data_IF_593461463694
#
_entry.id   IF_593461463694
#
_cell.length_a   1.000
_cell.length_b   1.000
_cell.length_c   1.000
_cell.angle_alpha   90.00
_cell.angle_beta   90.00
_cell.angle_gamma   90.00
#
_symmetry.space_group_name_H-M   'P 1'
#
loop_
_entity.id
_entity.type
_entity.pdbx_description
1 polymer ?
#
# COMPACT_ATOMS: atom_id res chain seq x y z
N UNK A 1 -7.11 1.39 19.02
CA UNK A 1 -7.84 0.69 17.92
C UNK A 1 -8.57 -0.92 18.01
N UNK A 2 -9.43 -1.09 17.59
CA UNK A 2 -9.44 -2.54 17.78
C UNK A 2 -8.62 -3.34 16.86
N UNK A 3 -8.47 -4.17 17.48
CA UNK A 3 -8.03 -5.48 16.49
C UNK A 3 -8.29 -5.37 15.26
N UNK A 4 -7.43 -5.47 14.23
CA UNK A 4 -7.94 -5.62 12.87
C UNK A 4 -7.21 -6.32 12.18
N UNK A 5 -7.71 -7.46 11.26
CA UNK A 5 -7.05 -8.31 10.68
C UNK A 5 -6.01 -7.74 9.48
N UNK A 6 -4.46 -7.80 9.31
CA UNK A 6 -4.00 -6.61 8.56
C UNK A 6 -3.08 -7.17 8.22
N UNK A 7 -2.54 -7.53 6.74
CA UNK A 7 -1.49 -7.58 5.95
C UNK A 7 -0.58 -6.74 6.04
N UNK A 8 0.71 -6.43 6.39
CA UNK A 8 1.44 -5.25 6.22
C UNK A 8 3.03 -5.83 6.18
N UNK A 9 3.69 -5.39 5.38
CA UNK A 9 4.71 -5.74 4.10
C UNK A 9 5.40 -4.21 4.54
N UNK A 10 6.47 -4.06 5.26
CA UNK A 10 7.37 -3.00 5.11
C UNK A 10 8.48 -3.61 3.97
N UNK A 11 8.77 -2.73 2.74
CA UNK A 11 9.69 -3.08 1.68
C UNK A 11 10.57 -1.98 1.71
N UNK A 12 11.86 -2.21 0.85
CA UNK A 12 13.19 -1.64 0.84
C UNK A 12 13.09 -0.05 0.88
N UNK A 13 13.79 0.77 1.16
CA UNK A 13 13.33 2.00 1.47
C UNK A 13 12.80 3.13 1.63
N UNK A 14 12.09 1.95 3.34
CA UNK A 14 10.90 2.85 3.82
C UNK A 14 9.56 2.50 3.11
N UNK A 15 9.24 2.38 1.81
CA UNK A 15 8.18 1.49 1.58
C UNK A 15 7.59 0.92 1.81
N UNK A 16 6.00 0.88 1.77
CA UNK A 16 4.95 -0.42 2.47
C UNK A 16 3.55 -0.42 2.05
N UNK A 17 3.13 -1.50 2.17
CA UNK A 17 1.97 -1.76 1.58
C UNK A 17 0.84 -2.08 2.48
N UNK A 18 -0.25 -1.67 2.65
CA UNK A 18 -0.97 -2.18 3.86
C UNK A 18 -2.53 -3.19 3.05
N UNK A 19 -2.48 -4.19 3.57
CA UNK A 19 -3.94 -4.96 3.11
C UNK A 19 -4.72 -4.97 3.74
N UNK A 20 -6.19 -5.01 4.15
CA UNK A 20 -7.48 -5.29 5.01
C UNK A 20 -8.78 -4.86 4.13
N UNK A 21 -9.39 -6.20 5.43
CA UNK A 21 -10.62 -5.98 5.28
C UNK A 21 -11.81 -4.66 5.10
N UNK A 22 -12.33 -4.16 4.59
CA UNK A 22 -13.24 -2.84 5.62
C UNK A 22 -14.19 -3.51 5.99
N UNK A 23 -14.57 -2.75 7.30
CA UNK A 23 -15.27 -3.14 8.09
C UNK A 23 -16.66 -2.79 7.94
N UNK A 24 -17.19 -2.13 6.80
CA UNK A 24 -18.58 -1.49 7.05
C UNK A 24 -19.10 -1.90 5.65
N UNK A 25 -17.96 -2.08 4.21
CA UNK A 25 -18.15 -2.58 3.13
C UNK A 25 -17.91 -4.19 2.53
N UNK A 26 -18.14 -5.01 1.61
CA UNK A 26 -17.63 -5.91 1.09
C UNK A 26 -16.66 -5.58 0.34
N UNK A 27 -15.37 -4.90 0.85
CA UNK A 27 -14.20 -4.54 -0.39
C UNK A 27 -12.90 -4.84 0.82
N UNK A 28 -11.63 -5.01 0.31
CA UNK A 28 -10.55 -5.26 0.33
C UNK A 28 -9.73 -3.88 0.01
N UNK A 29 -9.50 -3.08 1.11
CA UNK A 29 -8.48 -1.45 1.52
C UNK A 29 -7.36 -2.06 1.38
N UNK A 30 -6.33 -1.18 0.02
CA UNK A 30 -4.95 -1.34 -0.01
C UNK A 30 -4.48 0.01 0.23
N UNK A 31 -3.55 -0.03 1.54
CA UNK A 31 -2.53 1.29 1.55
C UNK A 31 -1.14 1.03 1.67
N UNK A 32 -0.80 2.49 0.46
CA UNK A 32 0.55 1.98 -0.07
C UNK A 32 1.16 3.17 0.43
N UNK A 33 2.80 3.65 0.93
CA UNK A 33 3.62 4.23 0.73
C UNK A 33 4.51 4.82 0.19
N UNK A 34 5.56 5.48 0.23
CA UNK A 34 6.86 5.47 -0.43
C UNK A 34 7.32 6.59 0.33
N UNK A 35 8.99 6.59 0.74
CA UNK A 35 9.76 7.49 0.88
C UNK A 35 10.86 8.21 -0.49
N UNK A 36 11.18 8.99 -0.44
CA UNK A 36 11.47 9.56 -1.44
C UNK A 36 12.18 10.91 -1.03
N UNK A 37 13.21 11.14 -2.07
CA UNK A 37 14.08 12.90 -1.39
C UNK A 37 13.20 13.75 -1.94
N UNK A 38 12.05 13.42 -3.23
CA UNK A 38 11.29 14.80 -3.96
C UNK A 38 10.12 14.25 -4.24
N UNK A 39 8.89 15.10 -3.84
CA UNK A 39 7.87 14.60 -4.53
C UNK A 39 7.38 14.27 -5.84
N UNK A 40 8.12 14.60 -6.97
CA UNK A 40 8.27 13.98 -8.53
C UNK A 40 8.61 12.45 -8.28
N UNK A 41 10.03 12.22 -7.44
CA UNK A 41 10.31 10.56 -6.89
C UNK A 41 9.34 10.16 -6.56
N UNK A 42 8.41 10.64 -5.21
CA UNK A 42 7.76 9.77 -4.22
C UNK A 42 6.75 9.25 -5.23
N UNK A 43 6.20 10.64 -6.29
CA UNK A 43 4.94 10.39 -7.20
C UNK A 43 5.25 9.14 -8.18
N UNK A 44 6.26 8.79 -8.64
CA UNK A 44 6.69 7.90 -9.94
C UNK A 44 7.09 6.35 -9.06
N UNK A 45 7.52 6.67 -7.77
CA UNK A 45 7.17 5.38 -7.27
C UNK A 45 6.27 4.59 -6.09
N UNK A 46 5.20 5.49 -6.31
CA UNK A 46 4.39 5.21 -5.41
C UNK A 46 3.36 4.67 -6.84
N UNK A 47 3.47 5.53 -7.66
CA UNK A 47 2.76 4.65 -9.10
C UNK A 47 3.06 3.71 -9.72
N UNK A 48 4.54 2.94 -9.78
CA UNK A 48 5.13 1.91 -9.90
C UNK A 48 4.69 1.18 -8.87
N UNK A 49 4.66 0.96 -7.35
CA UNK A 49 4.29 0.08 -6.41
C UNK A 49 3.13 0.04 -6.46
N UNK A 50 1.67 1.08 -6.78
CA UNK A 50 0.47 0.72 -6.87
C UNK A 50 -0.02 -0.13 -7.99
N UNK A 51 0.77 0.30 -9.30
CA UNK A 51 0.71 -1.05 -10.64
C UNK A 51 1.39 -2.11 -10.36
N UNK A 52 2.17 -2.14 -9.58
CA UNK A 52 2.77 -3.82 -9.20
C UNK A 52 2.10 -4.62 -8.20
N UNK A 53 1.28 -3.79 -7.27
CA UNK A 53 0.26 -4.23 -6.31
C UNK A 53 -1.52 -4.46 -7.06
N UNK A 54 -1.71 -3.63 -7.89
CA UNK A 54 -2.79 -4.17 -9.01
C UNK A 54 -3.05 -5.36 -10.00
N UNK A 55 -1.37 -5.88 -10.25
CA UNK A 55 -1.23 -6.69 -10.98
C UNK A 55 -1.45 -8.00 -10.13
N UNK A 56 -1.09 -8.17 -8.89
CA UNK A 56 -0.70 -9.10 -8.23
C UNK A 56 -2.05 -9.59 -7.51
N UNK A 57 -2.93 -8.83 -7.40
CA UNK A 57 -4.63 -8.72 -7.21
C UNK A 57 -5.60 -9.56 -8.13
N UNK A 58 -5.05 -9.56 -8.84
CA UNK A 58 -5.90 -10.19 -10.06
C UNK A 58 -6.53 -11.32 -9.80
#
# INVERSE_FOLDING_TARGET
>A
LPKSDVLYFSLEKEAWCCIRPSGTEPKIKFYIGVCAESEKEAEKELETLTEAVKELVK
#
